data_IF_710953521329
#
_entry.id   IF_710953521329
#
_cell.length_a   1.000
_cell.length_b   1.000
_cell.length_c   1.000
_cell.angle_alpha   90.00
_cell.angle_beta   90.00
_cell.angle_gamma   90.00
#
_symmetry.space_group_name_H-M   'P 1'
#
loop_
_entity.id
_entity.type
_entity.pdbx_description
1 polymer ?
#
# COMPACT_ATOMS: atom_id res chain seq x y z
N UNK A 1 13.47 29.18 -2.74
CA UNK A 1 12.83 27.71 -2.96
C UNK A 1 14.21 26.44 -3.13
N UNK A 2 14.06 25.79 -2.18
CA UNK A 2 15.28 25.00 -2.36
C UNK A 2 14.56 23.47 -2.83
N UNK A 3 15.10 23.36 -3.59
CA UNK A 3 14.63 22.29 -5.22
C UNK A 3 15.26 20.89 -4.44
N UNK A 4 14.66 20.24 -4.13
CA UNK A 4 14.73 18.82 -3.66
C UNK A 4 15.39 17.98 -4.24
N UNK A 5 16.69 17.51 -4.28
CA UNK A 5 17.47 16.68 -5.02
C UNK A 5 16.51 15.45 -5.49
N UNK A 6 16.19 15.20 -6.13
CA UNK A 6 15.71 13.76 -6.62
C UNK A 6 16.93 12.64 -6.58
N UNK A 7 17.17 11.60 -5.69
CA UNK A 7 18.20 10.87 -5.72
C UNK A 7 18.22 9.67 -7.14
N UNK A 8 17.06 10.19 -7.96
CA UNK A 8 17.17 9.02 -9.29
C UNK A 8 16.44 9.82 -10.32
N UNK A 9 16.51 9.52 -11.85
CA UNK A 9 16.04 9.79 -12.48
C UNK A 9 14.75 8.60 -12.80
N UNK A 10 13.55 9.09 -13.32
CA UNK A 10 12.14 8.76 -13.43
C UNK A 10 12.54 7.84 -14.37
N UNK A 11 12.32 6.25 -14.43
CA UNK A 11 12.40 5.60 -15.78
C UNK A 11 10.62 5.61 -15.96
N UNK A 12 10.44 5.84 -17.74
CA UNK A 12 9.03 5.85 -18.43
C UNK A 12 8.75 3.83 -18.36
N UNK A 13 7.42 3.67 -17.75
CA UNK A 13 7.26 1.95 -17.55
C UNK A 13 6.97 1.91 -19.61
N UNK A 14 7.49 0.78 -19.36
CA UNK A 14 7.34 -0.17 -20.97
C UNK A 14 5.50 -0.40 -21.41
N UNK A 15 4.95 -0.92 -22.45
CA UNK A 15 3.81 -1.07 -22.35
C UNK A 15 3.27 -1.62 -21.87
N UNK A 16 3.97 -3.16 -21.37
CA UNK A 16 3.68 -4.52 -21.01
C UNK A 16 4.09 -4.11 -18.89
N UNK A 17 4.48 -3.18 -18.75
CA UNK A 17 4.41 -2.72 -17.25
C UNK A 17 3.45 -3.29 -16.41
N UNK A 18 3.70 -4.21 -15.39
CA UNK A 18 3.10 -4.44 -14.42
C UNK A 18 2.55 -3.42 -13.96
N UNK A 19 1.12 -2.95 -13.02
CA UNK A 19 0.48 -1.63 -13.04
C UNK A 19 0.14 -2.18 -11.66
N UNK A 20 0.35 -1.30 -10.52
CA UNK A 20 -0.11 -1.70 -9.41
C UNK A 20 -0.95 -0.26 -9.10
N UNK A 21 -2.10 -0.30 -8.89
CA UNK A 21 -3.40 1.22 -8.42
C UNK A 21 -3.33 0.63 -7.06
N UNK A 22 -3.43 1.62 -6.40
CA UNK A 22 -3.54 1.97 -5.15
C UNK A 22 -4.33 2.83 -4.65
N UNK A 23 -5.44 2.87 -4.36
CA UNK A 23 -6.29 3.42 -3.92
C UNK A 23 -6.18 3.88 -2.13
N UNK A 24 -5.91 5.05 -1.84
CA UNK A 24 -5.28 5.68 -0.41
C UNK A 24 -6.73 6.11 0.23
N UNK A 25 -6.73 5.73 1.35
CA UNK A 25 -7.72 6.19 2.72
C UNK A 25 -7.43 7.54 2.38
N UNK A 26 -5.88 8.07 3.04
CA UNK A 26 -5.32 9.52 2.84
C UNK A 26 -4.87 10.35 2.11
N UNK A 27 -4.84 11.86 1.92
CA UNK A 27 -4.55 12.62 1.35
C UNK A 27 -3.16 13.03 0.56
N UNK A 28 -2.34 12.34 1.70
CA UNK A 28 -0.96 12.98 1.94
C UNK A 28 0.07 11.38 2.02
N UNK A 29 -0.10 11.34 3.53
CA UNK A 29 1.02 10.45 4.14
C UNK A 29 1.22 9.02 3.18
N UNK A 30 0.06 8.22 2.45
CA UNK A 30 -0.04 7.37 2.00
C UNK A 30 0.32 7.89 0.67
N UNK A 31 -0.29 8.54 -0.31
CA UNK A 31 0.39 8.94 -1.65
C UNK A 31 2.18 9.70 -1.38
N UNK A 32 2.21 10.21 -0.67
CA UNK A 32 3.47 10.88 -0.46
C UNK A 32 4.89 9.36 -0.40
N UNK A 33 4.15 8.19 0.43
CA UNK A 33 5.18 6.99 0.38
C UNK A 33 4.69 6.08 -0.81
N UNK A 34 3.85 5.90 -1.54
CA UNK A 34 3.84 5.37 -2.66
C UNK A 34 4.50 6.08 -4.21
N UNK A 35 4.42 6.98 -4.20
CA UNK A 35 5.19 8.06 -5.33
C UNK A 35 6.37 7.94 -4.97
N UNK A 36 6.98 7.32 -4.16
CA UNK A 36 8.74 7.19 -3.94
C UNK A 36 9.19 6.01 -4.64
N UNK A 37 7.84 5.61 -5.04
CA UNK A 37 8.18 3.89 -6.16
C UNK A 37 7.95 4.37 -7.65
N UNK A 38 7.64 5.45 -7.83
CA UNK A 38 7.06 5.79 -9.75
C UNK A 38 8.04 5.71 -10.00
N UNK A 39 8.43 5.09 -11.08
CA UNK A 39 9.88 5.25 -12.49
C UNK A 39 10.94 4.46 -11.62
N UNK A 40 11.44 3.81 -10.45
CA UNK A 40 12.19 3.08 -10.04
C UNK A 40 12.31 2.20 -10.99
N UNK A 41 11.32 1.54 -12.01
CA UNK A 41 11.32 0.62 -12.63
C UNK A 41 10.92 0.62 -13.61
N UNK A 42 11.44 0.31 -14.73
CA UNK A 42 10.52 0.67 -16.29
C UNK A 42 9.18 -0.73 -16.48
N UNK A 43 9.18 -1.61 -15.41
CA UNK A 43 8.53 -2.78 -15.76
C UNK A 43 7.72 -2.27 -13.95
N UNK A 44 7.65 -1.55 -14.03
CA UNK A 44 6.55 -1.24 -12.76
C UNK A 44 5.90 0.27 -13.03
N UNK A 45 4.65 -0.10 -13.20
CA UNK A 45 3.70 1.48 -13.11
C UNK A 45 3.15 1.77 -11.94
N UNK A 46 3.11 2.15 -10.49
CA UNK A 46 2.35 2.41 -9.55
C UNK A 46 1.61 3.38 -9.85
N UNK A 47 0.27 3.54 -9.64
CA UNK A 47 -0.88 4.82 -9.94
C UNK A 47 -1.51 5.10 -8.46
N UNK A 48 -1.04 5.81 -8.10
CA UNK A 48 -1.85 6.39 -6.79
C UNK A 48 -2.66 7.11 -6.82
N UNK A 49 -4.07 6.36 -6.27
CA UNK A 49 -5.47 7.08 -6.23
C UNK A 49 -5.67 7.62 -4.87
N UNK A 50 -5.53 9.22 -5.20
CA UNK A 50 -6.42 9.42 -3.44
C UNK A 50 -7.66 9.68 -3.28
N UNK A 51 -7.82 10.15 -2.63
CA UNK A 51 -9.62 9.73 -1.66
C UNK A 51 -10.40 11.10 -2.61
N UNK A 52 -10.94 11.32 -3.39
CA UNK A 52 -12.36 12.29 -3.89
C UNK A 52 -13.18 13.00 -3.10
N UNK A 53 -14.39 12.17 -2.40
CA UNK A 53 -15.04 12.92 -1.81
C UNK A 53 -15.43 11.84 -0.47
N UNK A 54 -14.42 11.66 0.08
CA UNK A 54 -14.10 11.28 1.59
C UNK A 54 -13.15 10.19 2.10
N UNK A 55 -12.94 9.49 2.96
CA UNK A 55 -12.12 8.53 2.74
C UNK A 55 -12.55 7.36 3.27
N UNK A 56 -13.64 6.90 3.58
CA UNK A 56 -14.12 5.83 4.35
C UNK A 56 -14.06 4.73 3.31
N UNK A 57 -14.10 3.39 3.77
CA UNK A 57 -13.88 2.16 3.04
C UNK A 57 -14.90 2.23 1.87
N UNK A 58 -16.21 2.68 2.40
CA UNK A 58 -17.46 2.70 1.37
C UNK A 58 -17.37 3.22 -0.04
N UNK A 59 -16.58 4.53 0.53
CA UNK A 59 -16.75 6.07 -0.60
C UNK A 59 -15.39 5.53 -1.58
N UNK A 60 -14.07 4.83 -1.00
CA UNK A 60 -13.27 4.28 -1.63
C UNK A 60 -13.37 3.26 -2.43
N UNK A 61 -14.46 2.27 -2.10
CA UNK A 61 -15.28 1.56 -2.84
C UNK A 61 -15.63 1.90 -4.25
N UNK A 62 -16.59 2.60 -3.90
CA UNK A 62 -17.69 3.73 -4.79
C UNK A 62 -16.80 4.65 -5.82
N UNK A 63 -15.01 4.84 -5.57
CA UNK A 63 -14.42 5.73 -5.98
C UNK A 63 -13.83 4.14 -7.28
N UNK A 64 -12.97 3.54 -6.61
CA UNK A 64 -13.05 2.24 -7.23
C UNK A 64 -14.43 1.87 -8.35
N UNK A 65 -14.92 1.79 -7.96
CA UNK A 65 -16.05 1.31 -9.23
C UNK A 65 -16.06 2.23 -10.31
N UNK A 66 -16.57 3.17 -9.55
CA UNK A 66 -16.58 4.82 -10.44
C UNK A 66 -14.85 4.74 -11.76
N UNK A 67 -14.04 4.08 -11.02
CA UNK A 67 -12.69 4.50 -12.01
C UNK A 67 -12.58 3.01 -12.78
N UNK A 68 -12.58 2.00 -12.45
CA UNK A 68 -12.43 0.96 -13.06
C UNK A 68 -13.50 0.05 -13.37
N UNK A 69 -14.79 0.40 -13.23
CA UNK A 69 -15.65 -1.11 -13.53
C UNK A 69 -17.11 -0.22 -14.32
N UNK A 70 -17.11 1.27 -14.44
CA UNK A 70 -18.04 2.07 -14.58
C UNK A 70 -17.99 2.22 -16.18
N UNK A 71 -19.23 2.80 -16.55
CA UNK A 71 -18.98 2.77 -18.30
C UNK A 71 -18.16 3.50 -18.81
N UNK A 72 -17.90 4.92 -18.18
CA UNK A 72 -17.11 5.94 -18.17
C UNK A 72 -15.73 5.39 -17.60
N UNK A 73 -15.12 4.41 -17.69
CA UNK A 73 -14.31 4.05 -16.45
C UNK A 73 -12.55 4.41 -17.12
N UNK A 74 -11.94 5.35 -15.78
CA UNK A 74 -10.42 5.58 -16.43
C UNK A 74 -9.31 4.74 -16.58
N UNK A 75 -9.47 3.95 -15.90
CA UNK A 75 -8.56 2.69 -15.78
C UNK A 75 -8.98 1.44 -16.28
N UNK A 76 -8.48 0.62 -16.62
CA UNK A 76 -8.52 -0.99 -17.29
C UNK A 76 -7.32 -1.61 -16.70
N UNK A 77 -7.95 -3.06 -15.59
CA UNK A 77 -7.02 -3.93 -15.36
C UNK A 77 -6.55 -4.46 -16.58
N UNK A 78 -5.45 -5.19 -16.81
CA UNK A 78 -4.66 -5.86 -17.92
C UNK A 78 -4.29 -7.23 -17.01
N UNK A 79 -5.74 -8.08 -17.17
CA UNK A 79 -5.23 -9.82 -16.30
C UNK A 79 -3.63 -10.30 -17.20
N UNK A 80 -3.45 -9.96 -18.10
CA UNK A 80 -1.91 -10.55 -18.92
C UNK A 80 -1.18 -10.10 -18.03
N UNK A 81 -0.81 -8.80 -17.88
CA UNK A 81 0.22 -8.04 -17.70
C UNK A 81 -0.16 -8.15 -16.11
N UNK A 82 -0.62 -8.64 -15.30
CA UNK A 82 -0.83 -9.11 -13.71
C UNK A 82 -1.03 -8.07 -12.95
N UNK A 83 -2.13 -6.83 -13.83
CA UNK A 83 -2.31 -6.10 -12.78
C UNK A 83 -3.00 -6.02 -11.46
N UNK A 84 -2.52 -5.14 -10.41
CA UNK A 84 -3.46 -5.57 -9.13
C UNK A 84 -3.95 -3.99 -8.97
N UNK A 85 -5.22 -4.43 -7.87
CA UNK A 85 -5.66 -2.62 -7.48
C UNK A 85 -5.65 -3.23 -5.68
N UNK A 86 -5.12 -2.35 -5.21
CA UNK A 86 -5.29 -2.05 -3.42
C UNK A 86 -5.80 -0.95 -2.82
N UNK A 87 -6.32 -1.55 -2.04
CA UNK A 87 -7.44 -0.31 -0.98
C UNK A 87 -5.91 -0.31 0.25
N UNK A 88 -5.14 0.73 -0.06
CA UNK A 88 -4.82 0.81 1.70
C UNK A 88 -5.25 1.59 2.61
N UNK A 89 -5.94 1.26 3.61
CA UNK A 89 -7.03 1.58 4.82
C UNK A 89 -6.69 1.39 6.20
N UNK A 90 -6.72 2.35 7.40
CA UNK A 90 -6.74 2.29 8.63
C UNK A 90 -7.41 1.74 9.12
N UNK A 91 -7.60 1.10 10.04
CA UNK A 91 -8.53 0.10 10.93
C UNK A 91 -9.16 1.46 11.70
N UNK A 92 -9.28 2.73 12.63
CA UNK A 92 -9.65 3.36 12.63
C UNK A 92 -10.85 3.08 13.70
N UNK A 93 -12.28 3.50 13.31
CA UNK A 93 -13.24 3.30 13.65
C UNK A 93 -14.52 2.37 12.99
N UNK A 94 -13.61 2.44 11.30
CA UNK A 94 -14.51 1.53 10.69
C UNK A 94 -14.55 -0.13 10.09
N UNK A 95 -14.04 -0.98 11.45
CA UNK A 95 -14.15 -1.72 11.90
C UNK A 95 -15.66 -2.22 12.61
N UNK A 96 -15.92 -1.24 13.92
CA UNK A 96 -16.53 -1.02 14.58
C UNK A 96 -17.83 -0.46 13.98
N UNK A 97 -18.30 0.30 12.57
CA UNK A 97 -18.98 0.63 12.09
C UNK A 97 -19.29 -0.20 10.59
N UNK A 98 -18.56 -1.67 10.78
CA UNK A 98 -18.91 -2.62 9.72
C UNK A 98 -18.52 -2.07 8.37
N UNK A 99 -17.56 -1.35 8.20
CA UNK A 99 -17.29 -0.64 6.81
C UNK A 99 -16.24 -1.34 5.90
N UNK A 100 -15.48 -1.67 6.83
CA UNK A 100 -14.17 -2.64 5.92
C UNK A 100 -15.12 -4.32 5.40
N UNK A 101 -15.59 -5.11 6.16
CA UNK A 101 -16.17 -6.69 5.55
C UNK A 101 -16.53 -6.37 4.43
N UNK A 102 -17.65 -5.18 4.10
CA UNK A 102 -18.17 -4.81 2.78
C UNK A 102 -16.76 -4.63 1.50
N UNK A 103 -16.03 -3.86 2.17
CA UNK A 103 -14.96 -3.84 0.96
C UNK A 103 -14.20 -4.47 0.79
N UNK A 104 -14.16 -5.67 1.77
CA UNK A 104 -12.92 -7.30 1.99
C UNK A 104 -14.00 -7.92 0.82
N UNK A 105 -15.37 -7.68 0.39
CA UNK A 105 -16.73 -8.88 -0.15
C UNK A 105 -15.93 -8.07 -1.60
N UNK A 106 -16.15 -6.95 -1.48
CA UNK A 106 -15.85 -6.24 -2.91
C UNK A 106 -14.53 -6.83 -3.67
N UNK A 107 -13.37 -6.86 -3.03
CA UNK A 107 -12.35 -7.61 -3.60
C UNK A 107 -12.35 -8.89 -3.84
N UNK A 108 -12.86 -9.69 -3.00
CA UNK A 108 -13.40 -11.26 -3.32
C UNK A 108 -14.03 -11.34 -4.75
N UNK A 109 -15.09 -10.23 -4.86
CA UNK A 109 -15.64 -10.25 -6.07
C UNK A 109 -15.19 -10.04 -6.98
N UNK A 110 -14.78 -9.52 -7.29
CA UNK A 110 -13.63 -9.07 -8.59
C UNK A 110 -12.18 -10.16 -8.35
N UNK A 111 -12.18 -10.84 -7.72
CA UNK A 111 -11.19 -12.12 -7.70
C UNK A 111 -11.69 -13.09 -8.11
N UNK A 112 -12.86 -13.38 -7.63
CA UNK A 112 -13.41 -14.22 -8.00
C UNK A 112 -14.11 -14.25 -9.64
N UNK A 113 -14.32 -13.16 -10.24
CA UNK A 113 -14.41 -12.76 -11.39
C UNK A 113 -13.02 -12.67 -12.49
N UNK A 114 -12.27 -12.06 -11.64
CA UNK A 114 -10.74 -12.31 -12.35
C UNK A 114 -10.22 -13.71 -12.63
N UNK A 115 -10.72 -14.50 -12.17
CA UNK A 115 -10.40 -16.61 -11.80
C UNK A 115 -10.95 -17.02 -12.89
N UNK A 116 -12.40 -16.43 -13.46
CA UNK A 116 -13.25 -17.07 -14.54
C UNK A 116 -12.76 -16.23 -16.11
N UNK A 117 -11.93 -14.91 -15.70
CA UNK A 117 -11.00 -14.44 -16.96
C UNK A 117 -10.02 -14.95 -16.95
N UNK A 118 -9.20 -15.59 -16.33
CA UNK A 118 -8.03 -16.78 -16.62
C UNK A 118 -8.06 -17.71 -17.44
N UNK A 119 -9.41 -18.65 -16.84
CA UNK A 119 -9.39 -19.54 -18.10
C UNK A 119 -9.50 -19.62 -18.93
N UNK A 120 -9.42 -18.52 -19.73
CA UNK A 120 -9.65 -17.96 -21.37
C UNK A 120 -7.89 -17.55 -21.69
N UNK A 121 -6.98 -18.03 -20.48
CA UNK A 121 -5.88 -17.76 -20.80
C UNK A 121 -4.17 -18.68 -19.97
N UNK A 122 -4.52 -19.48 -20.71
CA UNK A 122 -4.19 -21.08 -20.43
C UNK A 122 -2.53 -20.43 -19.63
N UNK A 123 -2.07 -19.49 -19.62
CA UNK A 123 -0.37 -19.30 -19.48
C UNK A 123 -0.42 -18.59 -18.09
N UNK A 124 -1.76 -17.63 -18.04
CA UNK A 124 -1.59 -16.59 -16.89
C UNK A 124 -1.98 -17.77 -15.29
N UNK A 125 -1.12 -17.87 -14.19
CA UNK A 125 -1.38 -18.40 -13.19
C UNK A 125 -2.27 -17.17 -12.34
N UNK A 126 -3.29 -17.99 -11.84
CA UNK A 126 -4.08 -17.30 -10.82
C UNK A 126 -3.40 -16.03 -9.96
N UNK A 127 -4.11 -15.07 -9.73
CA UNK A 127 -3.48 -14.02 -8.74
C UNK A 127 -4.49 -13.06 -8.00
N UNK A 128 -4.60 -12.55 -7.05
CA UNK A 128 -5.55 -11.74 -6.34
C UNK A 128 -5.50 -10.71 -6.91
N UNK A 129 -6.54 -10.51 -7.79
CA UNK A 129 -6.48 -9.10 -8.92
C UNK A 129 -6.74 -7.55 -7.78
N UNK A 130 -7.73 -7.70 -6.69
CA UNK A 130 -8.14 -6.83 -5.85
C UNK A 130 -7.57 -7.24 -4.41
N UNK A 131 -7.34 -6.06 -3.58
CA UNK A 131 -6.86 -6.50 -2.26
C UNK A 131 -6.95 -5.23 -1.23
N UNK A 132 -6.85 -6.19 0.14
CA UNK A 132 -6.74 -4.41 1.09
C UNK A 132 -5.73 -4.89 1.65
N UNK A 133 -5.26 -3.99 1.80
CA UNK A 133 -3.98 -3.44 2.67
C UNK A 133 -4.20 -2.74 4.35
N UNK A 134 -4.84 -3.57 5.11
CA UNK A 134 -5.05 -2.70 6.10
C UNK A 134 -4.29 -2.44 7.27
N UNK A 135 -4.21 -1.48 8.04
CA UNK A 135 -3.24 -0.93 9.09
C UNK A 135 -3.83 -0.67 10.53
N UNK A 136 -3.31 -1.41 11.45
CA UNK A 136 -4.29 -1.35 12.79
C UNK A 136 -2.83 -0.61 13.87
N UNK A 137 -3.22 0.57 14.48
CA UNK A 137 -4.40 1.47 14.29
C UNK A 137 -4.09 2.48 12.56
N UNK A 138 -3.24 2.60 12.69
CA UNK A 138 -2.96 3.51 10.97
C UNK A 138 -1.61 3.46 10.30
N UNK A 139 -1.66 3.99 9.17
CA UNK A 139 -0.55 3.81 7.88
C UNK A 139 0.69 3.85 8.89
N UNK A 140 0.62 4.76 10.15
CA UNK A 140 2.00 4.86 10.70
C UNK A 140 3.18 3.79 11.22
N UNK A 141 2.13 2.24 11.60
CA UNK A 141 2.63 1.37 11.77
C UNK A 141 3.53 0.94 10.60
N UNK A 142 3.46 1.07 9.51
CA UNK A 142 3.98 0.20 8.20
C UNK A 142 5.70 1.45 8.41
N UNK A 143 5.19 2.86 8.79
CA UNK A 143 6.46 3.45 8.58
C UNK A 143 7.65 3.76 9.64
N UNK A 144 6.69 3.37 10.85
CA UNK A 144 7.85 2.59 11.89
C UNK A 144 8.14 1.55 11.74
N UNK A 145 7.92 0.62 11.01
CA UNK A 145 8.87 -0.82 10.47
C UNK A 145 9.99 -1.08 9.57
N UNK A 146 9.66 0.87 9.17
CA UNK A 146 11.12 1.11 8.07
C UNK A 146 12.34 0.91 9.31
N UNK A 147 12.26 1.01 10.60
CA UNK A 147 12.88 1.55 11.74
C UNK A 147 13.40 0.54 12.37
N UNK A 148 12.03 -0.07 12.70
CA UNK A 148 12.05 -0.90 14.51
C UNK A 148 11.97 -2.47 14.10
N UNK A 149 12.40 -3.16 14.84
CA UNK A 149 12.14 -4.28 14.84
C UNK A 149 11.15 -5.34 15.29
N UNK A 150 10.63 -4.62 16.41
CA UNK A 150 10.01 -5.27 17.37
C UNK A 150 8.17 -4.11 16.96
N UNK A 151 7.54 -4.42 17.71
CA UNK A 151 6.48 -4.01 18.11
C UNK A 151 6.53 -2.63 19.21
N UNK A 152 5.63 -1.70 18.57
CA UNK A 152 5.70 -0.62 19.81
C UNK A 152 5.35 -0.92 21.01
N UNK A 153 5.95 -0.68 21.96
CA UNK A 153 5.59 -0.92 23.52
C UNK A 153 4.56 0.22 24.18
N UNK A 154 3.42 -0.76 24.39
CA UNK A 154 1.95 0.10 24.90
C UNK A 154 1.81 1.88 25.48
N UNK A 155 2.75 1.19 26.72
CA UNK A 155 3.16 2.45 27.78
C UNK A 155 3.82 3.49 27.01
N UNK A 156 4.47 3.66 25.84
CA UNK A 156 5.52 4.55 25.22
C UNK A 156 4.52 4.86 24.23
N UNK A 157 3.19 4.45 23.71
CA UNK A 157 2.38 4.79 22.45
C UNK A 157 1.39 5.95 23.87
N UNK A 158 0.70 5.35 24.61
CA UNK A 158 0.30 5.73 25.46
C UNK A 158 0.63 7.15 26.38
N UNK A 159 2.01 7.60 25.92
CA UNK A 159 2.38 8.60 26.62
C UNK A 159 2.21 9.40 25.35
N UNK A 160 1.53 9.38 24.07
CA UNK A 160 1.34 10.56 23.35
C UNK A 160 0.20 11.03 22.35
N UNK A 161 0.17 12.16 22.31
CA UNK A 161 -1.12 12.45 22.01
C UNK A 161 -2.51 11.81 20.95
N UNK A 162 -1.33 11.33 19.84
CA UNK A 162 -2.16 10.14 19.27
C UNK A 162 -0.51 9.17 18.61
N UNK A 163 -0.82 8.16 17.77
CA UNK A 163 0.04 6.77 17.61
C UNK A 163 0.92 7.49 16.50
N UNK A 164 0.24 8.67 15.29
CA UNK A 164 0.99 9.41 14.24
C UNK A 164 2.21 10.67 15.21
N UNK A 165 2.23 10.85 16.29
CA UNK A 165 2.77 11.90 16.60
C UNK A 165 4.21 10.78 17.91
N UNK A 166 3.67 9.74 18.64
CA UNK A 166 4.70 8.40 18.82
C UNK A 166 5.32 8.38 18.00
N UNK A 167 4.55 8.00 16.49
CA UNK A 167 5.78 7.47 15.27
C UNK A 167 6.99 8.30 14.88
N UNK A 168 6.27 10.04 14.71
CA UNK A 168 7.34 10.83 14.85
C UNK A 168 8.21 11.33 15.42
N UNK A 169 7.49 11.03 16.80
CA UNK A 169 8.95 11.20 17.61
C UNK A 169 9.88 10.20 18.09
N UNK A 170 9.87 8.97 17.46
CA UNK A 170 10.35 7.41 17.84
C UNK A 170 11.44 7.92 16.29
N UNK A 171 11.46 8.31 15.55
CA UNK A 171 11.54 8.57 14.05
C UNK A 171 12.65 9.91 13.90
N UNK A 172 14.00 9.84 13.88
CA UNK A 172 14.82 10.79 14.22
C UNK A 172 14.34 11.54 12.95
N UNK A 173 14.04 12.81 13.03
CA UNK A 173 14.05 13.96 11.93
C UNK A 173 12.64 13.76 11.25
N UNK A 174 11.29 13.16 11.87
CA UNK A 174 10.41 12.55 11.57
C UNK A 174 10.87 11.48 9.52
N UNK A 175 9.66 10.76 9.59
CA UNK A 175 9.82 9.85 8.42
C UNK A 175 10.49 11.19 7.04
N UNK A 176 11.02 10.79 6.08
CA UNK A 176 11.91 11.27 4.80
C UNK A 176 11.23 10.71 3.74
N UNK A 177 9.92 11.24 3.18
CA UNK A 177 9.07 10.09 2.33
C UNK A 177 10.20 10.04 1.13
N UNK A 178 10.98 10.73 1.22
CA UNK A 178 12.10 10.81 -0.39
C UNK A 178 13.35 10.20 -0.28
N UNK A 179 13.54 9.96 0.80
CA UNK A 179 14.33 8.64 1.89
C UNK A 179 14.48 7.40 2.32
N UNK A 180 13.41 7.34 2.80
CA UNK A 180 13.07 6.19 3.71
C UNK A 180 12.31 5.25 3.29
N UNK A 181 11.55 5.46 2.12
CA UNK A 181 11.03 4.16 1.32
C UNK A 181 11.86 3.28 0.69
N UNK A 182 13.31 3.72 0.82
CA UNK A 182 14.10 2.93 0.02
C UNK A 182 15.01 1.87 1.12
N UNK A 183 14.06 1.58 2.45
CA UNK A 183 14.23 0.42 3.38
C UNK A 183 13.06 -0.54 3.19
N UNK A 184 12.33 -0.39 2.57
CA UNK A 184 11.29 -1.49 1.92
C UNK A 184 11.33 -2.34 2.43
N UNK A 185 12.52 -3.77 1.71
CA UNK A 185 12.61 -4.23 2.74
C UNK A 185 12.81 -4.97 4.26
N UNK A 186 13.47 -4.00 5.04
CA UNK A 186 13.80 -3.98 6.45
C UNK A 186 11.62 -3.52 6.62
N UNK A 187 10.97 -2.88 6.60
CA UNK A 187 9.79 -2.66 6.62
C UNK A 187 8.63 -4.19 6.38
N UNK A 188 9.03 -4.80 5.18
CA UNK A 188 8.47 -5.86 4.43
C UNK A 188 8.41 -7.09 6.05
N UNK A 189 10.35 -7.39 6.19
CA UNK A 189 10.22 -8.33 6.87
C UNK A 189 10.03 -8.14 8.59
N UNK A 190 10.04 -7.10 8.88
CA UNK A 190 9.86 -6.24 10.31
C UNK A 190 8.25 -6.40 10.63
N UNK A 191 7.50 -6.04 9.89
CA UNK A 191 5.81 -5.78 9.50
C UNK A 191 5.44 -7.32 9.79
N UNK A 192 6.41 -8.20 9.20
CA UNK A 192 5.79 -9.69 8.83
C UNK A 192 6.25 -10.32 10.13
N UNK A 193 7.34 -10.06 10.57
CA UNK A 193 7.75 -10.96 11.54
C UNK A 193 6.78 -10.46 13.17
N UNK A 194 6.48 -9.44 13.16
CA UNK A 194 5.17 -9.26 13.72
C UNK A 194 4.00 -8.63 13.72
N UNK A 195 3.12 -9.70 12.50
CA UNK A 195 1.84 -9.38 12.03
C UNK A 195 1.14 -10.64 12.80
N UNK A 196 -0.17 -9.95 13.04
CA UNK A 196 -0.72 -11.12 13.90
C UNK A 196 -1.88 -10.21 13.74
N UNK A 197 -3.30 -11.38 13.68
CA UNK A 197 -4.38 -11.57 13.15
C UNK A 197 -5.49 -11.34 14.51
N UNK A 198 -6.24 -10.77 14.67
CA UNK A 198 -7.61 -11.13 15.72
C UNK A 198 -8.47 -12.01 15.66
N UNK A 199 -9.29 -12.49 16.29
CA UNK A 199 -10.55 -13.41 15.72
C UNK A 199 -10.93 -13.09 14.94
N UNK A 200 -11.25 -11.69 13.89
CA UNK A 200 -12.22 -11.85 12.88
C UNK A 200 -11.50 -12.16 11.70
N UNK A 201 -10.18 -12.27 11.88
CA UNK A 201 -8.74 -12.33 10.68
C UNK A 201 -8.46 -10.55 10.20
N UNK A 202 -8.88 -9.85 10.95
CA UNK A 202 -8.48 -8.50 10.76
C UNK A 202 -7.01 -8.21 11.37
N UNK A 203 -6.46 -7.47 10.92
CA UNK A 203 -4.81 -7.14 11.50
C UNK A 203 -5.08 -6.39 13.12
N UNK A 204 -4.39 -7.24 13.96
CA UNK A 204 -4.46 -6.99 15.41
C UNK A 204 -3.77 -5.36 15.97
N UNK A 205 -4.42 -4.92 17.00
CA UNK A 205 -3.41 -3.94 17.30
C UNK A 205 -2.09 -3.72 16.70
N UNK A 206 -1.05 -2.68 16.08
CA UNK A 206 0.45 -2.61 16.06
C UNK A 206 0.78 -3.65 14.46
N UNK A 207 -0.57 -4.15 13.85
CA UNK A 207 0.26 -4.68 12.35
C UNK A 207 -0.44 -4.03 11.79
N UNK A 208 -0.52 -4.40 10.46
CA UNK A 208 -0.44 -4.10 8.92
C UNK A 208 -0.08 -5.07 7.84
N UNK A 209 -1.19 -5.09 6.75
CA UNK A 209 -1.27 -5.83 5.81
C UNK A 209 -0.01 -5.13 4.79
N UNK A 210 0.21 -3.91 4.78
CA UNK A 210 0.81 -3.39 4.02
C UNK A 210 2.27 -4.11 2.95
N UNK A 211 2.85 -4.75 4.04
CA UNK A 211 4.06 -5.53 3.73
C UNK A 211 3.60 -6.13 2.40
N UNK A 212 2.42 -7.12 2.29
CA UNK A 212 1.91 -7.73 1.27
C UNK A 212 1.72 -6.73 -0.31
N UNK A 213 1.57 -5.59 -0.11
CA UNK A 213 1.32 -4.24 -1.41
C UNK A 213 3.02 -4.51 -1.18
N UNK A 214 3.88 -4.10 -0.26
CA UNK A 214 5.42 -3.70 -0.22
C UNK A 214 6.29 -4.82 -1.31
N UNK A 215 6.19 -6.51 -0.33
CA UNK A 215 6.15 -7.37 -1.26
C UNK A 215 6.15 -7.39 -2.97
N UNK A 216 4.97 -7.22 -3.44
CA UNK A 216 4.48 -7.24 -4.85
C UNK A 216 5.87 -6.58 -5.16
N UNK A 217 5.47 -5.18 -4.89
CA UNK A 217 6.76 -3.87 -5.22
C UNK A 217 8.18 -3.73 -5.33
N UNK A 218 8.30 -4.62 -3.85
CA UNK A 218 10.17 -5.29 -4.08
C UNK A 218 10.37 -5.88 -5.11
N UNK A 219 9.56 -6.98 -5.64
CA UNK A 219 9.48 -7.50 -7.06
C UNK A 219 10.23 -6.67 -8.14
N UNK A 220 9.55 -5.65 -8.33
CA UNK A 220 10.24 -4.95 -9.57
C UNK A 220 11.30 -3.71 -9.20
N UNK A 221 11.87 -3.78 -7.62
CA UNK A 221 12.49 -2.41 -7.81
C UNK A 221 13.63 -3.01 -6.99
N UNK A 222 13.98 -3.82 -6.40
CA UNK A 222 14.56 -4.18 -5.51
C UNK A 222 16.37 -3.72 -6.09
N UNK A 223 16.24 -4.23 -7.12
CA UNK A 223 17.99 -3.61 -7.51
C UNK A 223 18.29 -2.32 -8.05
N UNK A 224 17.60 -1.60 -7.93
CA UNK A 224 17.24 -0.24 -7.76
C UNK A 224 17.20 0.47 -6.47
N UNK A 225 16.39 -0.06 -5.14
CA UNK A 225 16.60 0.21 -3.90
C UNK A 225 18.13 0.05 -3.51
N UNK A 226 18.96 -1.25 -3.70
CA UNK A 226 20.02 -1.33 -3.51
C UNK A 226 20.99 -0.23 -4.01
N UNK A 227 20.74 -0.11 -4.91
CA UNK A 227 21.79 1.01 -5.79
C UNK A 227 21.68 2.68 -5.15
N UNK A 228 20.11 2.97 -4.25
CA UNK A 228 19.86 4.08 -4.35
C UNK A 228 20.50 4.06 -2.77
N UNK A 229 20.41 3.28 -1.75
CA UNK A 229 21.12 3.03 -0.60
C UNK A 229 22.65 3.26 -0.76
N UNK A 230 22.99 2.24 -1.59
CA UNK A 230 24.97 2.79 -1.64
C UNK A 230 24.95 3.97 -1.88
N UNK A 231 24.14 5.14 -2.50
CA UNK A 231 24.33 6.43 -2.87
C UNK A 231 24.07 7.45 -1.63
N UNK A 232 23.12 6.77 -0.42
CA UNK A 232 22.69 7.74 0.55
C UNK A 232 23.76 7.57 1.64
#
# INVERSE_FOLDING_TARGET
MITRRKYYEKLQPTKDAHKVYIVCEGKGTEPDYFAFFEGLSSNLEVVVIPPEDGSDPMKLKALAESKFFGDDSKFRIDYQAHDTLWFVIDTDSWEREGKISPLRRFCSSINSEGAEAWKKYSEVKPYSVCNVAQSNPSFEIWLYYHFFEDRPVAEDVESHPSFKEYVNSVISGGFDFQRDPARLEAAIANSKANFIVDEASSPDLYSTEVYRLGEEILGFVNKNLERLRNKM
#
